data_IF_517701823110
#
_entry.id   IF_517701823110
#
_cell.length_a   1.000
_cell.length_b   1.000
_cell.length_c   1.000
_cell.angle_alpha   90.00
_cell.angle_beta   90.00
_cell.angle_gamma   90.00
#
_symmetry.space_group_name_H-M   'P 1'
#
loop_
_entity.id
_entity.type
_entity.pdbx_description
1 polymer ?
#
# COMPACT_ATOMS: atom_id res chain seq x y z
N UNK A 1 -27.81 -5.98 19.80
CA UNK A 1 -27.52 -6.24 19.17
C UNK A 1 -26.86 -6.21 18.12
N UNK A 2 -26.76 -6.38 17.99
CA UNK A 2 -26.50 -6.83 16.91
C UNK A 2 -25.70 -5.54 16.50
N UNK A 3 -26.16 -4.39 16.71
CA UNK A 3 -25.76 -3.08 16.46
C UNK A 3 -24.01 -3.56 16.75
N UNK A 4 -23.81 -4.09 17.22
CA UNK A 4 -21.95 -4.30 17.57
C UNK A 4 -21.54 -4.78 16.62
N UNK A 5 -22.16 -5.86 16.23
CA UNK A 5 -21.60 -6.83 15.12
C UNK A 5 -21.43 -5.60 13.59
N UNK A 6 -22.27 -5.03 13.91
CA UNK A 6 -22.17 -4.13 12.46
C UNK A 6 -21.38 -2.95 12.84
N UNK A 7 -20.98 -2.70 13.71
CA UNK A 7 -19.66 -1.87 13.70
C UNK A 7 -18.34 -2.27 13.77
N UNK A 8 -18.29 -3.35 14.18
CA UNK A 8 -16.88 -4.58 14.66
C UNK A 8 -16.85 -5.11 12.22
N UNK A 9 -17.88 -4.92 12.16
CA UNK A 9 -17.09 -5.29 10.27
C UNK A 9 -16.62 -4.30 9.57
N UNK A 10 -17.67 -2.71 10.49
CA UNK A 10 -16.05 -1.71 9.53
C UNK A 10 -15.34 -1.43 10.26
N UNK A 11 -14.94 -1.55 11.03
CA UNK A 11 -13.47 -1.47 12.09
C UNK A 11 -12.62 -2.85 10.90
N UNK A 12 -12.88 -3.97 10.88
CA UNK A 12 -12.14 -4.70 9.98
C UNK A 12 -12.27 -3.88 8.33
N UNK A 13 -12.86 -3.45 7.62
CA UNK A 13 -12.69 -3.32 6.87
C UNK A 13 -11.93 -1.87 6.78
N UNK A 14 -11.17 -1.35 7.35
CA UNK A 14 -10.54 -0.45 7.40
C UNK A 14 -8.89 -0.61 8.09
N UNK A 15 -8.84 -1.90 7.96
CA UNK A 15 -7.90 -2.25 8.92
C UNK A 15 -7.09 -3.59 7.67
N UNK A 16 -6.20 -3.04 7.13
CA UNK A 16 -5.66 -3.76 5.72
C UNK A 16 -4.50 -4.22 6.61
N UNK A 17 -3.91 -5.51 6.39
CA UNK A 17 -2.58 -6.43 6.94
C UNK A 17 -1.66 -5.74 6.12
N UNK A 18 -0.36 -5.85 6.92
CA UNK A 18 0.74 -5.34 6.13
C UNK A 18 0.69 -6.01 4.53
N UNK A 19 0.12 -7.54 4.89
CA UNK A 19 0.43 -7.84 3.65
C UNK A 19 -0.14 -7.26 2.37
N UNK A 20 -1.64 -7.27 2.83
CA UNK A 20 -2.45 -6.52 1.51
C UNK A 20 -1.97 -5.19 1.42
N UNK A 21 -1.68 -4.36 2.50
CA UNK A 21 -0.63 -3.34 1.76
C UNK A 21 0.42 -3.28 1.28
N UNK A 22 1.38 -4.17 0.99
CA UNK A 22 2.32 -3.85 0.26
C UNK A 22 2.37 -4.73 -0.96
N UNK A 23 1.15 -5.70 -0.86
CA UNK A 23 0.41 -6.05 -2.76
C UNK A 23 -0.10 -4.98 -3.12
N UNK A 24 -0.84 -3.79 -2.46
CA UNK A 24 -1.88 -3.14 -2.67
C UNK A 24 -0.14 -1.61 -3.80
N UNK A 25 0.70 -1.51 -2.27
CA UNK A 25 1.38 -0.69 -2.69
C UNK A 25 2.41 -0.98 -4.23
N UNK A 26 2.62 -2.03 -4.08
CA UNK A 26 3.55 -2.83 -5.05
C UNK A 26 2.61 -2.65 -6.20
N UNK A 27 1.24 -3.12 -6.16
CA UNK A 27 0.37 -3.02 -7.58
C UNK A 27 0.61 -1.69 -8.11
N UNK A 28 0.45 -0.51 -6.93
CA UNK A 28 0.06 0.92 -7.28
C UNK A 28 1.57 1.29 -7.79
N UNK A 29 2.19 1.07 -7.47
CA UNK A 29 3.66 1.64 -7.85
C UNK A 29 4.06 1.03 -9.32
N UNK A 30 3.36 -0.13 -9.79
CA UNK A 30 3.69 -0.36 -11.04
C UNK A 30 2.94 0.37 -12.15
N UNK A 31 1.87 1.19 -11.62
CA UNK A 31 0.82 1.64 -12.35
C UNK A 31 1.26 3.43 -12.25
N UNK A 32 2.11 4.00 -11.97
CA UNK A 32 2.16 4.85 -11.04
C UNK A 32 2.07 6.19 -12.19
N UNK A 33 2.10 6.15 -13.42
CA UNK A 33 1.68 6.77 -14.58
C UNK A 33 0.36 6.89 -14.09
N UNK A 34 -1.20 6.46 -13.71
CA UNK A 34 -2.09 6.29 -13.63
C UNK A 34 -2.17 7.51 -12.52
N UNK A 35 -2.79 8.57 -12.56
CA UNK A 35 -3.22 9.55 -11.20
C UNK A 35 -3.90 8.71 -10.44
N UNK A 36 -4.63 7.82 -10.58
CA UNK A 36 -5.56 6.89 -9.35
C UNK A 36 -4.35 5.99 -8.98
N UNK A 37 -3.75 5.81 -9.55
CA UNK A 37 -2.51 4.93 -8.87
C UNK A 37 -1.56 5.72 -7.80
N UNK A 38 -1.09 6.95 -8.33
CA UNK A 38 -0.19 7.90 -7.77
C UNK A 38 -1.07 7.98 -6.49
N UNK A 39 -2.57 8.55 -6.47
CA UNK A 39 -3.01 9.03 -4.68
C UNK A 39 -2.79 7.43 -4.12
N UNK A 40 -3.35 6.65 -4.46
CA UNK A 40 -3.27 5.11 -4.26
C UNK A 40 -2.21 5.10 -3.05
N UNK A 41 -1.21 5.14 -4.08
CA UNK A 41 0.53 4.75 -2.86
C UNK A 41 0.49 6.51 -2.15
N UNK A 42 -0.34 7.25 -2.23
CA UNK A 42 -0.16 8.72 -1.29
C UNK A 42 -1.02 7.67 0.02
N UNK A 43 -2.38 7.27 -0.22
CA UNK A 43 -2.90 6.88 1.05
C UNK A 43 -2.46 5.90 1.79
N UNK A 44 -1.71 5.07 1.20
CA UNK A 44 -1.07 3.76 1.22
C UNK A 44 -0.27 4.57 2.61
N UNK A 45 0.49 5.46 1.56
CA UNK A 45 1.89 5.71 3.11
C UNK A 45 1.56 6.27 3.81
N UNK A 46 0.03 7.45 4.03
CA UNK A 46 -0.73 7.68 5.29
C UNK A 46 -0.63 6.92 5.85
N UNK A 47 -1.63 5.61 5.80
CA UNK A 47 -1.77 4.65 6.38
C UNK A 47 -0.49 4.08 7.12
N UNK A 48 0.35 3.89 6.57
CA UNK A 48 1.63 3.10 6.97
C UNK A 48 2.16 4.12 8.10
N UNK A 49 1.99 5.30 7.50
CA UNK A 49 2.47 6.50 8.62
C UNK A 49 1.40 6.23 9.85
N UNK A 50 0.39 6.13 10.04
CA UNK A 50 -0.42 5.75 11.10
C UNK A 50 0.10 4.79 11.78
N UNK A 51 0.85 4.02 11.58
CA UNK A 51 1.38 3.06 12.35
C UNK A 51 2.78 3.00 12.72
N UNK A 52 3.34 4.16 12.38
CA UNK A 52 4.66 4.35 12.68
C UNK A 52 5.76 3.66 11.07
N UNK A 53 4.76 3.22 10.10
CA UNK A 53 5.85 2.36 9.11
C UNK A 53 5.92 3.38 7.94
N UNK A 54 6.72 2.77 7.12
CA UNK A 54 6.92 3.57 5.89
C UNK A 54 7.56 2.46 5.41
N UNK A 55 7.49 2.86 3.73
CA UNK A 55 7.74 1.18 2.35
C UNK A 55 8.41 1.46 1.85
N UNK A 56 9.54 0.69 1.82
CA UNK A 56 10.88 0.75 1.51
C UNK A 56 11.15 -0.21 0.29
N UNK A 57 11.88 0.05 -1.01
CA UNK A 57 11.91 -1.11 -1.80
C UNK A 57 12.82 -1.74 -1.42
N UNK A 58 12.87 -2.81 -1.69
CA UNK A 58 13.84 -3.93 -1.35
C UNK A 58 14.87 -4.53 -2.34
N UNK A 59 14.02 -3.93 -3.32
CA UNK A 59 15.37 -4.92 -4.37
C UNK A 59 16.06 -3.41 -5.79
N UNK A 60 16.32 -3.76 -6.72
CA UNK A 60 16.75 -3.07 -7.55
C UNK A 60 15.76 -2.90 -8.55
N UNK A 61 14.63 -3.16 -8.66
CA UNK A 61 14.01 -2.34 -9.32
C UNK A 61 13.74 -0.86 -10.39
N UNK A 62 13.60 -0.68 -11.81
CA UNK A 62 13.57 0.20 -11.98
C UNK A 62 12.65 0.96 -12.85
N UNK A 63 11.80 2.12 -12.86
CA UNK A 63 11.02 2.62 -13.93
C UNK A 63 12.29 2.88 -15.37
N UNK A 64 11.27 2.50 -16.40
CA UNK A 64 11.57 2.50 -17.57
C UNK A 64 11.06 2.88 -17.99
N UNK A 65 10.00 3.74 -18.69
CA UNK A 65 9.18 4.33 -19.54
C UNK A 65 9.50 3.81 -20.78
N UNK A 66 8.01 2.99 -20.80
CA UNK A 66 6.87 2.96 -20.51
C UNK A 66 6.87 1.93 -19.09
N UNK A 67 8.06 1.33 -19.05
CA UNK A 67 7.29 -0.16 -18.39
C UNK A 67 8.68 0.32 -16.99
N UNK A 68 8.33 -0.85 -16.06
CA UNK A 68 9.04 -0.89 -15.03
C UNK A 68 10.12 -2.35 -15.61
N UNK A 69 10.99 -2.29 -15.15
CA UNK A 69 11.91 -3.54 -15.30
C UNK A 69 12.52 -4.45 -14.28
N UNK A 70 12.02 -5.72 -14.15
CA UNK A 70 12.10 -6.61 -12.70
C UNK A 70 10.74 -5.94 -12.25
N UNK A 71 10.58 -6.71 -11.05
CA UNK A 71 9.59 -7.04 -10.00
C UNK A 71 9.87 -5.83 -8.65
N UNK A 72 9.49 -5.06 -8.47
CA UNK A 72 9.12 -3.90 -7.11
C UNK A 72 9.13 -4.91 -6.10
N UNK A 73 9.69 -4.45 -5.46
CA UNK A 73 9.57 -5.74 -3.99
C UNK A 73 9.71 -4.62 -2.55
N UNK A 74 8.72 -4.82 -1.78
CA UNK A 74 8.72 -3.35 -0.80
C UNK A 74 8.58 -4.15 0.46
N UNK A 75 8.86 -3.54 1.48
CA UNK A 75 8.41 -3.80 2.87
C UNK A 75 8.30 -2.77 3.54
N UNK A 76 8.15 -2.74 4.81
CA UNK A 76 7.31 -1.87 5.74
C UNK A 76 8.34 -2.07 6.71
N UNK A 77 8.99 -0.64 6.91
CA UNK A 77 9.88 -0.50 7.86
C UNK A 77 9.68 0.46 8.99
N UNK A 78 10.27 0.81 10.15
CA UNK A 78 10.06 1.94 10.77
C UNK A 78 10.11 2.96 10.28
N UNK A 79 9.28 4.16 10.11
CA UNK A 79 9.26 5.34 9.89
C UNK A 79 10.47 6.39 10.69
#
# INVERSE_FOLDING_TARGET
MAAGAGSEIQQEVHTMTHEEMLREYTRSYKNMLSASAQRRLEELEAEAAHEGLRFQMVNEAQWMLPHFIGDPRFELIPA
#
